data_IF_176414414539
#
_entry.id   IF_176414414539
#
_cell.length_a   1.000
_cell.length_b   1.000
_cell.length_c   1.000
_cell.angle_alpha   90.00
_cell.angle_beta   90.00
_cell.angle_gamma   90.00
#
_symmetry.space_group_name_H-M   'P 1'
#
loop_
_entity.id
_entity.type
_entity.pdbx_description
1 polymer ?
#
# COMPACT_ATOMS: atom_id res chain seq x y z
N UNK A 1 -78.29 -25.66 58.47
CA UNK A 1 -77.80 -25.34 57.55
C UNK A 1 -76.33 -24.90 58.50
N UNK A 2 -75.19 -25.03 58.16
CA UNK A 2 -73.82 -24.69 58.85
C UNK A 2 -73.05 -23.58 58.34
N UNK A 3 -72.43 -22.79 59.54
CA UNK A 3 -71.11 -21.61 59.25
C UNK A 3 -71.33 -20.22 59.25
N UNK A 4 -70.79 -19.86 60.16
CA UNK A 4 -69.35 -19.32 60.66
C UNK A 4 -69.05 -18.27 60.46
N UNK A 5 -68.92 -16.92 60.60
CA UNK A 5 -68.18 -15.79 61.46
C UNK A 5 -66.99 -15.46 60.53
N UNK A 6 -66.17 -14.21 60.69
CA UNK A 6 -66.52 -12.93 61.40
C UNK A 6 -65.86 -11.77 60.62
N UNK A 7 -66.26 -10.75 61.38
CA UNK A 7 -65.26 -9.48 61.33
C UNK A 7 -64.61 -9.16 60.01
N UNK A 8 -64.87 -7.51 59.63
CA UNK A 8 -64.28 -6.23 60.86
C UNK A 8 -63.15 -5.45 60.70
N UNK A 9 -62.73 -4.50 59.88
CA UNK A 9 -61.43 -4.12 59.30
C UNK A 9 -61.37 -2.57 58.76
N UNK A 10 -60.91 -1.61 58.95
CA UNK A 10 -60.98 -0.26 58.48
C UNK A 10 -59.76 -0.11 57.28
N UNK A 11 -59.90 0.63 56.39
CA UNK A 11 -59.11 2.00 55.63
C UNK A 11 -57.28 1.12 56.02
N UNK A 12 -57.11 1.08 54.57
CA UNK A 12 -55.62 1.35 54.15
C UNK A 12 -55.19 2.33 53.90
N UNK A 13 -54.30 2.76 54.57
CA UNK A 13 -53.12 4.26 54.46
C UNK A 13 -51.70 3.51 54.36
N UNK A 14 -50.93 4.44 53.16
CA UNK A 14 -50.83 3.87 52.36
C UNK A 14 -48.81 3.60 52.85
N UNK A 15 -48.39 2.42 52.64
CA UNK A 15 -46.52 2.94 52.67
C UNK A 15 -45.79 3.29 51.15
N UNK A 16 -44.87 4.18 51.73
CA UNK A 16 -43.92 4.58 50.71
C UNK A 16 -42.84 3.63 49.33
N UNK A 17 -42.90 4.48 48.53
CA UNK A 17 -42.02 3.17 47.52
C UNK A 17 -40.38 3.01 48.15
N UNK A 18 -40.21 2.10 48.53
CA UNK A 18 -39.04 2.01 48.84
C UNK A 18 -38.19 1.56 47.76
N UNK A 19 -36.92 1.83 47.50
CA UNK A 19 -35.52 1.35 46.70
C UNK A 19 -35.33 0.30 46.70
N UNK A 20 -34.98 -0.39 45.23
CA UNK A 20 -34.21 -1.83 45.52
C UNK A 20 -34.30 -3.08 45.82
N UNK A 21 -33.81 -3.99 45.29
CA UNK A 21 -33.73 -5.31 45.37
C UNK A 21 -32.24 -5.90 45.34
N UNK A 22 -31.85 -6.12 46.31
CA UNK A 22 -31.00 -7.29 46.80
C UNK A 22 -29.55 -7.37 46.13
N UNK A 23 -28.31 -7.13 46.58
CA UNK A 23 -26.92 -7.31 46.14
C UNK A 23 -26.57 -8.82 46.52
N UNK A 24 -26.09 -9.79 46.11
CA UNK A 24 -25.52 -11.14 47.17
C UNK A 24 -23.56 -10.55 46.86
N UNK A 25 -23.22 -10.39 47.85
CA UNK A 25 -21.64 -10.60 48.55
C UNK A 25 -20.72 -11.00 47.71
N UNK A 26 -19.73 -10.47 47.69
CA UNK A 26 -18.67 -11.70 46.79
C UNK A 26 -17.51 -12.68 47.42
N UNK A 27 -17.18 -13.58 46.59
CA UNK A 27 -15.68 -14.05 47.03
C UNK A 27 -15.92 -14.55 45.44
N UNK A 28 -14.19 -15.13 45.41
CA UNK A 28 -12.75 -14.50 45.18
C UNK A 28 -12.27 -14.72 43.81
N UNK A 29 -11.36 -13.89 43.38
CA UNK A 29 -10.90 -13.54 41.52
C UNK A 29 -10.81 -15.42 41.32
N UNK A 30 -11.33 -15.36 40.44
CA UNK A 30 -10.33 -16.75 39.58
C UNK A 30 -10.11 -15.96 38.06
N UNK A 31 -8.83 -15.72 37.35
CA UNK A 31 -8.64 -15.78 36.35
C UNK A 31 -8.56 -15.98 35.03
N UNK A 32 -10.25 -15.47 34.35
CA UNK A 32 -10.81 -15.83 33.28
C UNK A 32 -10.57 -14.78 32.29
N UNK A 33 -9.47 -15.75 31.55
CA UNK A 33 -8.83 -15.18 30.15
C UNK A 33 -9.73 -14.89 29.25
N UNK A 34 -10.56 -13.59 29.21
CA UNK A 34 -11.19 -12.76 28.31
C UNK A 34 -11.05 -13.11 27.28
N UNK A 35 -10.79 -13.87 25.94
CA UNK A 35 -10.55 -13.97 24.85
C UNK A 35 -11.87 -13.38 24.12
N UNK A 36 -11.95 -12.16 23.46
CA UNK A 36 -12.60 -11.30 22.80
C UNK A 36 -12.85 -11.66 20.96
N UNK A 37 -13.67 -12.46 20.99
CA UNK A 37 -14.44 -12.77 19.62
C UNK A 37 -14.00 -11.95 18.69
N UNK A 38 -13.88 -12.24 17.23
CA UNK A 38 -14.01 -11.83 16.06
C UNK A 38 -14.09 -10.25 15.57
N UNK A 39 -12.69 -9.79 15.82
CA UNK A 39 -12.91 -8.29 14.85
C UNK A 39 -12.11 -9.37 13.68
N UNK A 40 -12.97 -8.56 12.60
CA UNK A 40 -11.90 -8.61 11.46
C UNK A 40 -10.46 -7.91 11.16
N UNK A 41 -9.56 -8.48 10.87
CA UNK A 41 -8.42 -7.69 10.96
C UNK A 41 -8.67 -5.71 10.11
N UNK A 42 -8.99 -4.90 10.93
CA UNK A 42 -8.82 -3.69 10.46
C UNK A 42 -7.73 -3.42 9.62
N UNK A 43 -7.69 -3.69 8.76
CA UNK A 43 -6.27 -3.38 7.81
C UNK A 43 -6.01 -1.73 8.23
N UNK A 44 -4.92 -1.53 8.82
CA UNK A 44 -4.59 -0.36 9.77
C UNK A 44 -4.07 0.17 8.41
N UNK A 45 -5.14 1.30 7.84
CA UNK A 45 -4.37 2.64 6.80
C UNK A 45 -3.70 3.00 7.87
N UNK A 46 -2.28 2.87 7.51
CA UNK A 46 -1.44 3.62 7.83
C UNK A 46 -0.99 5.32 7.45
N UNK A 47 -1.56 5.98 8.46
CA UNK A 47 -1.59 7.35 8.35
C UNK A 47 -0.75 8.37 6.90
N UNK A 48 -1.54 8.48 6.24
CA UNK A 48 -1.04 8.54 4.70
C UNK A 48 -0.45 10.45 4.92
N UNK A 49 0.83 10.08 5.14
CA UNK A 49 2.10 11.15 5.35
C UNK A 49 1.81 12.24 3.98
N UNK A 50 1.04 11.89 3.08
CA UNK A 50 0.21 12.56 2.14
C UNK A 50 -1.37 11.83 1.94
N UNK A 51 -2.10 12.89 1.97
CA UNK A 51 -3.57 11.80 2.18
C UNK A 51 -3.71 10.85 0.51
N UNK A 52 -2.76 10.70 0.40
CA UNK A 52 -3.09 9.76 -1.10
C UNK A 52 -2.66 8.58 -0.42
N UNK A 53 -3.44 7.69 -0.96
CA UNK A 53 -3.68 6.13 -1.13
C UNK A 53 -1.83 5.09 -1.52
N UNK A 54 -0.99 4.84 -0.67
CA UNK A 54 0.28 4.23 -1.09
C UNK A 54 0.44 3.34 -2.78
N UNK A 55 -0.91 2.80 -3.11
CA UNK A 55 -1.13 2.16 -4.32
C UNK A 55 -1.34 3.09 -5.23
N UNK A 56 -1.75 4.24 -4.44
CA UNK A 56 -2.11 5.04 -6.09
C UNK A 56 -1.06 5.96 -6.39
N UNK A 57 -0.47 6.27 -5.23
CA UNK A 57 1.14 7.03 -5.31
C UNK A 57 2.49 5.98 -5.78
N UNK A 58 2.50 5.35 -5.64
CA UNK A 58 3.13 4.23 -6.28
C UNK A 58 2.87 4.04 -7.83
N UNK A 59 1.75 4.36 -8.42
CA UNK A 59 1.52 4.19 -9.46
C UNK A 59 2.19 5.57 -9.98
N UNK A 60 1.72 6.62 -9.75
CA UNK A 60 2.11 7.66 -10.25
C UNK A 60 3.32 8.28 -10.15
N UNK A 61 4.50 7.43 -9.21
CA UNK A 61 5.73 7.51 -9.43
C UNK A 61 6.45 7.11 -11.04
N UNK A 62 5.66 6.34 -11.58
CA UNK A 62 6.22 5.76 -12.98
C UNK A 62 5.66 6.80 -13.86
N UNK A 63 4.75 7.58 -13.59
CA UNK A 63 4.22 8.79 -14.77
C UNK A 63 5.76 9.70 -14.78
N UNK A 64 6.69 9.05 -15.70
CA UNK A 64 7.90 9.34 -16.32
C UNK A 64 8.80 9.10 -15.18
N UNK A 65 10.09 10.30 -15.06
CA UNK A 65 11.18 10.48 -14.42
C UNK A 65 10.73 11.27 -13.17
N UNK A 66 9.56 12.26 -13.68
CA UNK A 66 9.33 13.46 -13.00
C UNK A 66 8.66 12.79 -12.22
N UNK A 67 7.55 12.22 -11.95
CA UNK A 67 6.60 11.35 -11.31
C UNK A 67 7.08 10.51 -10.22
N UNK A 68 8.34 10.15 -10.51
CA UNK A 68 9.25 9.51 -9.40
C UNK A 68 9.87 10.41 -8.52
N UNK A 69 10.37 11.59 -8.91
CA UNK A 69 10.77 12.53 -8.04
C UNK A 69 9.92 12.97 -7.50
N UNK A 70 8.67 13.53 -7.95
CA UNK A 70 7.29 14.34 -6.75
C UNK A 70 7.44 13.32 -5.97
N UNK A 71 7.33 11.69 -6.10
CA UNK A 71 6.88 10.85 -5.08
C UNK A 71 8.58 10.82 -3.82
N UNK A 72 8.96 10.92 -4.48
CA UNK A 72 10.78 10.84 -3.63
C UNK A 72 10.17 12.66 -2.65
N UNK A 73 9.98 13.42 -2.76
CA UNK A 73 9.90 14.56 -2.23
C UNK A 73 8.62 14.61 -1.56
N UNK A 74 7.42 13.94 -1.84
CA UNK A 74 6.63 14.15 -0.91
C UNK A 74 5.96 13.01 -0.16
N UNK A 75 6.95 11.94 -0.54
CA UNK A 75 6.27 10.41 0.31
C UNK A 75 7.26 10.17 1.20
N UNK A 76 6.68 10.16 2.49
CA UNK A 76 7.90 9.59 3.85
C UNK A 76 8.05 8.31 4.03
N UNK A 77 6.54 7.16 3.22
CA UNK A 77 6.75 5.76 3.27
C UNK A 77 8.12 5.01 2.46
N UNK A 78 8.17 4.56 2.85
CA UNK A 78 9.20 3.62 2.43
C UNK A 78 9.03 2.84 0.80
N UNK A 79 7.85 2.37 1.10
CA UNK A 79 7.45 1.35 -0.16
C UNK A 79 7.14 2.35 -1.19
N UNK A 80 6.56 2.94 -0.95
CA UNK A 80 6.22 4.36 -2.05
C UNK A 80 7.55 4.97 -2.68
N UNK A 81 8.57 5.31 -1.69
CA UNK A 81 9.75 5.87 -1.87
C UNK A 81 10.17 4.77 -2.94
N UNK A 82 10.21 3.32 -2.77
CA UNK A 82 11.36 2.48 -3.67
C UNK A 82 10.67 2.58 -5.04
N UNK A 83 9.64 2.94 -5.61
CA UNK A 83 8.80 3.28 -6.55
C UNK A 83 9.21 4.10 -7.28
N UNK A 84 9.43 5.25 -6.55
CA UNK A 84 9.79 6.24 -7.26
C UNK A 84 11.11 6.54 -7.48
N UNK A 85 12.15 5.78 -6.74
CA UNK A 85 13.62 5.55 -6.78
C UNK A 85 13.61 4.70 -8.04
N UNK A 86 12.74 3.54 -8.45
CA UNK A 86 13.12 2.64 -9.54
C UNK A 86 12.54 3.26 -10.71
N UNK A 87 11.46 4.01 -10.47
CA UNK A 87 11.05 4.67 -11.50
C UNK A 87 12.53 5.87 -12.84
N UNK A 88 12.67 6.63 -11.10
CA UNK A 88 14.16 7.38 -12.04
C UNK A 88 14.87 6.67 -12.70
N UNK A 89 15.41 5.53 -11.69
CA UNK A 89 16.91 4.27 -12.68
C UNK A 89 15.72 4.12 -13.34
N UNK A 90 15.15 3.42 -13.76
CA UNK A 90 14.44 3.02 -15.23
C UNK A 90 14.85 4.34 -15.77
N UNK A 91 14.47 5.41 -16.22
CA UNK A 91 14.03 6.05 -17.29
C UNK A 91 15.81 6.30 -17.58
N UNK A 92 16.63 6.97 -16.68
CA UNK A 92 17.86 6.93 -16.57
C UNK A 92 18.30 5.60 -17.59
N UNK A 93 18.31 4.68 -17.21
CA UNK A 93 18.75 3.50 -17.79
C UNK A 93 18.04 3.25 -19.48
N UNK A 94 16.93 3.49 -19.82
CA UNK A 94 15.99 3.61 -21.21
C UNK A 94 16.80 4.74 -21.87
N UNK A 95 16.98 5.61 -21.24
CA UNK A 95 17.74 7.05 -21.60
C UNK A 95 19.19 6.91 -22.33
N UNK A 96 19.76 5.99 -21.44
CA UNK A 96 21.19 6.21 -21.83
C UNK A 96 21.67 4.94 -22.71
N UNK A 97 20.56 3.73 -22.65
CA UNK A 97 20.37 2.75 -23.61
C UNK A 97 20.25 3.43 -25.18
N UNK A 98 19.40 4.31 -25.00
CA UNK A 98 18.88 4.93 -26.42
C UNK A 98 20.07 5.71 -26.76
N UNK A 99 20.83 6.75 -26.17
CA UNK A 99 21.79 7.57 -26.49
C UNK A 99 22.75 6.57 -26.94
N UNK A 100 23.31 5.09 -26.18
CA UNK A 100 24.51 4.28 -26.65
C UNK A 100 24.17 3.79 -28.06
N UNK A 101 22.75 3.39 -28.18
CA UNK A 101 22.25 3.22 -29.34
C UNK A 101 22.76 4.01 -30.76
N UNK A 102 22.00 5.07 -30.63
CA UNK A 102 22.08 5.98 -31.23
C UNK A 102 23.54 6.51 -31.66
N UNK A 103 24.41 6.54 -30.66
CA UNK A 103 25.71 7.15 -31.27
C UNK A 103 26.28 6.17 -32.03
N UNK A 104 26.21 4.97 -31.57
CA UNK A 104 26.67 3.52 -32.11
C UNK A 104 26.65 3.62 -33.75
N UNK A 105 25.08 3.88 -33.47
CA UNK A 105 24.40 3.72 -35.19
C UNK A 105 25.04 4.75 -36.07
N UNK A 106 25.63 5.94 -35.65
CA UNK A 106 25.99 7.43 -35.86
C UNK A 106 27.55 7.05 -36.53
N UNK A 107 27.98 6.22 -35.60
CA UNK A 107 29.50 5.85 -35.90
C UNK A 107 29.53 4.79 -36.88
N UNK A 108 28.60 4.23 -36.67
CA UNK A 108 28.37 2.41 -37.90
C UNK A 108 28.35 2.90 -39.01
N UNK A 109 27.49 4.18 -39.52
CA UNK A 109 26.88 4.67 -40.84
C UNK A 109 27.77 5.61 -41.16
N UNK A 110 29.23 6.48 -40.28
CA UNK A 110 30.35 6.76 -40.64
C UNK A 110 31.17 5.62 -41.51
N UNK A 111 31.40 4.98 -40.72
CA UNK A 111 32.64 4.16 -41.17
C UNK A 111 32.16 2.88 -42.09
N UNK A 112 31.22 2.13 -41.92
CA UNK A 112 30.68 1.18 -42.40
C UNK A 112 29.64 1.71 -43.57
N UNK A 113 29.05 2.23 -43.42
CA UNK A 113 28.30 2.67 -44.73
C UNK A 113 26.71 2.01 -45.05
N UNK A 114 26.00 2.07 -45.58
CA UNK A 114 24.85 1.12 -45.93
C UNK A 114 23.89 1.51 -45.71
N UNK A 115 22.57 1.15 -46.56
CA UNK A 115 21.31 0.90 -45.77
C UNK A 115 20.75 0.15 -45.17
N UNK A 116 20.93 -0.97 -45.04
CA UNK A 116 21.23 -2.33 -44.30
C UNK A 116 22.12 -1.84 -42.88
N UNK A 117 22.46 -1.16 -42.16
CA UNK A 117 23.01 -0.58 -41.28
C UNK A 117 21.86 0.15 -40.66
N UNK A 118 21.93 1.18 -41.38
CA UNK A 118 20.23 2.02 -40.61
C UNK A 118 19.16 0.87 -39.99
N UNK A 119 18.79 0.07 -40.84
CA UNK A 119 17.94 -0.77 -41.24
C UNK A 119 18.16 -1.61 -39.56
N UNK A 120 18.75 -2.10 -39.60
CA UNK A 120 19.67 -2.80 -38.30
C UNK A 120 19.39 -2.34 -36.96
N UNK A 121 20.08 -0.92 -36.83
CA UNK A 121 19.35 -0.14 -35.74
C UNK A 121 18.40 0.11 -35.51
N UNK A 122 17.74 0.35 -36.48
CA UNK A 122 15.96 0.88 -36.42
C UNK A 122 15.54 0.07 -35.85
N UNK A 123 15.66 -1.44 -36.62
CA UNK A 123 14.61 -2.73 -35.69
C UNK A 123 15.50 -2.81 -34.32
N UNK A 124 16.87 -2.45 -33.76
CA UNK A 124 17.23 -2.74 -32.76
C UNK A 124 16.95 -1.71 -31.34
N UNK A 125 16.46 -0.10 -32.04
CA UNK A 125 15.59 0.25 -31.63
C UNK A 125 14.48 0.55 -31.51
N UNK A 126 13.47 0.17 -31.89
CA UNK A 126 12.06 -0.45 -32.03
C UNK A 126 12.06 -1.61 -30.57
N UNK A 127 12.74 -2.85 -31.14
CA UNK A 127 13.08 -3.61 -29.90
C UNK A 127 13.34 -3.49 -28.44
N UNK A 128 14.34 -2.20 -28.24
CA UNK A 128 14.61 -1.55 -26.97
C UNK A 128 12.99 -0.71 -26.96
N UNK A 129 12.49 -0.42 -27.41
CA UNK A 129 11.88 0.75 -27.27
C UNK A 129 10.62 -0.02 -26.72
N UNK A 130 9.90 -1.42 -27.44
CA UNK A 130 9.13 -2.42 -27.16
C UNK A 130 9.02 -3.10 -26.04
N UNK A 131 10.51 -3.15 -25.65
CA UNK A 131 11.59 -4.25 -24.49
C UNK A 131 10.74 -3.03 -23.16
N UNK A 132 11.43 -1.94 -23.33
CA UNK A 132 11.47 -1.16 -22.10
C UNK A 132 9.83 -0.73 -22.09
N UNK A 133 8.92 -0.83 -23.09
CA UNK A 133 7.44 -0.57 -22.60
C UNK A 133 6.68 -1.24 -21.78
N UNK A 134 7.04 -2.66 -21.84
CA UNK A 134 7.09 -4.12 -21.81
C UNK A 134 7.21 -4.18 -20.45
N UNK A 135 8.51 -3.42 -19.82
CA UNK A 135 8.99 -3.68 -18.50
C UNK A 135 8.57 -2.47 -17.36
N UNK A 136 8.22 -1.33 -18.28
CA UNK A 136 6.99 -0.22 -17.57
C UNK A 136 6.55 -0.73 -17.15
N UNK A 137 5.47 -1.67 -18.28
CA UNK A 137 3.79 -2.34 -17.61
C UNK A 137 4.18 -2.87 -16.40
N UNK A 138 4.89 -3.68 -16.58
CA UNK A 138 5.20 -4.78 -14.95
C UNK A 138 5.41 -4.07 -14.06
N UNK A 139 6.23 -2.95 -14.21
CA UNK A 139 6.57 -2.12 -12.93
C UNK A 139 5.49 -1.27 -12.70
N UNK A 140 4.82 -0.70 -13.50
CA UNK A 140 3.62 0.13 -13.22
C UNK A 140 2.37 -1.23 -12.24
N UNK A 141 2.45 -2.61 -12.85
CA UNK A 141 1.50 -3.12 -12.17
C UNK A 141 1.93 -3.72 -10.83
N UNK A 142 3.27 -4.24 -10.44
CA UNK A 142 4.39 -4.42 -9.47
C UNK A 142 3.88 -3.49 -8.18
N UNK A 143 4.24 -2.17 -8.88
CA UNK A 143 3.89 -0.95 -7.99
C UNK A 143 2.37 -0.72 -7.13
N UNK A 144 1.33 -0.85 -8.27
CA UNK A 144 -0.07 -0.83 -7.49
C UNK A 144 -0.18 -1.90 -6.76
N UNK A 145 0.53 -3.40 -6.52
CA UNK A 145 0.53 -4.19 -5.52
C UNK A 145 1.31 -4.15 -4.40
N UNK A 146 2.23 -2.96 -4.20
CA UNK A 146 2.94 -2.46 -3.69
C UNK A 146 4.25 -3.37 -3.18
N UNK A 147 4.48 -4.29 -4.80
CA UNK A 147 5.28 -5.39 -4.41
C UNK A 147 6.86 -4.72 -5.05
N UNK A 148 8.01 -4.81 -4.24
CA UNK A 148 9.05 -4.55 -4.60
C UNK A 148 9.77 -5.19 -5.36
N UNK A 149 9.63 -4.90 -6.82
CA UNK A 149 10.21 -5.95 -7.78
C UNK A 149 11.51 -5.25 -8.16
N UNK A 150 12.25 -5.73 -7.23
CA UNK A 150 13.90 -5.56 -7.24
C UNK A 150 14.45 -6.51 -8.75
N UNK A 151 14.49 -5.71 -10.04
CA UNK A 151 15.56 -5.59 -11.05
C UNK A 151 16.90 -6.24 -10.36
N UNK A 152 17.82 -7.12 -10.93
CA UNK A 152 19.24 -7.37 -10.08
C UNK A 152 20.20 -6.43 -10.15
N UNK A 153 20.29 -5.71 -10.89
CA UNK A 153 20.85 -4.50 -10.75
C UNK A 153 20.52 -3.24 -9.69
N UNK A 154 18.93 -3.09 -10.25
CA UNK A 154 18.73 -1.69 -10.28
C UNK A 154 18.36 -1.80 -8.33
N UNK A 155 17.15 -2.82 -8.03
CA UNK A 155 16.91 -2.77 -6.85
C UNK A 155 17.87 -3.15 -5.81
N UNK A 156 19.19 -4.24 -6.14
CA UNK A 156 20.05 -4.01 -5.14
C UNK A 156 20.63 -2.58 -4.65
N UNK A 157 20.72 -1.35 -5.72
CA UNK A 157 20.89 0.07 -5.44
C UNK A 157 20.16 0.29 -4.76
N UNK A 158 18.93 0.39 -5.02
CA UNK A 158 17.81 1.01 -4.75
C UNK A 158 17.60 0.71 -2.72
N UNK A 159 17.68 -0.59 -2.77
CA UNK A 159 17.54 -1.13 -0.93
C UNK A 159 18.63 -0.54 -0.31
N UNK A 160 19.12 -0.22 -1.08
CA UNK A 160 20.81 0.50 0.14
C UNK A 160 20.36 1.93 0.13
N UNK A 161 19.56 3.14 -0.86
CA UNK A 161 19.44 4.22 -0.15
C UNK A 161 18.24 4.41 0.33
N UNK A 162 17.25 3.39 0.64
CA UNK A 162 16.03 3.23 1.43
C UNK A 162 16.44 2.91 3.04
N UNK A 163 17.93 2.85 3.23
CA UNK A 163 18.24 2.08 4.55
C UNK A 163 19.01 3.22 5.50
N UNK A 164 19.08 3.99 5.10
CA UNK A 164 19.43 5.51 5.51
C UNK A 164 18.90 6.26 6.17
#
# INVERSE_FOLDING_TARGET
MQHTSPAGGPAYEAPQPSTAPDQPTPTPDQPHSHQPAGGAPVGGHQEASSGLDPKVASLLAYITWIGGVVILLTQKQPSVRFHGVQSILFNVVVVAAYIALTVTDVFARLFIGGWTVGTIFFLLGAALWVGSLVLWIVLVIKAYNLQQFKLPVIGNLAAKWTKA
#
